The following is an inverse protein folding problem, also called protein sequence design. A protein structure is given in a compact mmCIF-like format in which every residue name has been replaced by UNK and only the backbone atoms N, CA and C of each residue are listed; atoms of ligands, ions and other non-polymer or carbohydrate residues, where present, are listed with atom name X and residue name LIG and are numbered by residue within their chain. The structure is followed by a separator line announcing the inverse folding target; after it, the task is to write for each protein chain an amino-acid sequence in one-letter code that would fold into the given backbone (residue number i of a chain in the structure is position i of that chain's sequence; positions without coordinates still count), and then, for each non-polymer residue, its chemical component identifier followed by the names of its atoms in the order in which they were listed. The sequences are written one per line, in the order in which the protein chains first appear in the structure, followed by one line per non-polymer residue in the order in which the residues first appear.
data_IF_797695097575
#
_entry.id   IF_797695097575
#
_cell.length_a   1.000
_cell.length_b   1.000
_cell.length_c   1.000
_cell.angle_alpha   90.00
_cell.angle_beta   90.00
_cell.angle_gamma   90.00
#
_symmetry.space_group_name_H-M   'P 1'
#
loop_
_entity.id
_entity.type
_entity.pdbx_description
1 polymer ?
#
# COMPACT_ATOMS: atom_id res chain seq x y z
N UNK A 1 -42.63 -15.08 -49.87
CA UNK A 1 -41.80 -13.95 -50.65
C UNK A 1 -41.13 -12.86 -49.52
N UNK A 2 -39.79 -13.12 -49.72
CA UNK A 2 -38.74 -11.99 -49.38
C UNK A 2 -38.18 -12.20 -47.73
N UNK A 3 -36.69 -12.23 -48.01
CA UNK A 3 -35.95 -12.38 -47.03
C UNK A 3 -35.28 -10.92 -46.88
N UNK A 4 -34.80 -11.10 -45.28
CA UNK A 4 -33.89 -9.99 -45.02
C UNK A 4 -33.28 -10.23 -43.83
N UNK A 5 -32.03 -10.89 -43.89
CA UNK A 5 -30.85 -10.92 -42.75
C UNK A 5 -30.09 -9.76 -43.32
N UNK A 6 -29.93 -8.76 -42.31
CA UNK A 6 -29.45 -7.35 -42.29
C UNK A 6 -28.50 -7.95 -40.80
N UNK A 7 -27.17 -8.29 -41.68
CA UNK A 7 -25.86 -8.35 -41.39
C UNK A 7 -25.39 -6.75 -40.57
N UNK A 8 -25.68 -7.01 -39.36
CA UNK A 8 -24.86 -5.80 -38.49
C UNK A 8 -23.35 -6.86 -38.21
N UNK A 9 -22.86 -6.61 -39.32
CA UNK A 9 -21.00 -6.41 -39.16
C UNK A 9 -20.84 -5.11 -38.58
N UNK A 10 -20.48 -4.43 -37.53
CA UNK A 10 -19.80 -3.02 -37.54
C UNK A 10 -20.10 -3.44 -35.99
N UNK A 11 -19.00 -3.68 -35.47
CA UNK A 11 -18.76 -3.22 -34.02
C UNK A 11 -17.98 -4.15 -33.42
N UNK A 12 -16.58 -4.63 -33.98
CA UNK A 12 -15.38 -4.90 -33.37
C UNK A 12 -14.46 -4.35 -33.72
N UNK A 13 -14.89 -3.30 -33.26
CA UNK A 13 -12.78 -2.24 -32.72
C UNK A 13 -13.15 -1.74 -31.44
N UNK A 14 -11.75 -2.54 -31.33
CA UNK A 14 -11.34 -1.86 -30.42
C UNK A 14 -12.03 -2.14 -28.66
N UNK A 15 -11.56 -3.11 -28.60
CA UNK A 15 -11.10 -3.54 -26.91
C UNK A 15 -9.77 -4.23 -27.02
N UNK A 16 -8.71 -3.64 -27.35
CA UNK A 16 -7.42 -3.68 -27.11
C UNK A 16 -7.15 -3.28 -25.68
N UNK A 17 -7.64 -4.06 -24.47
CA UNK A 17 -7.22 -3.53 -22.99
C UNK A 17 -5.74 -3.57 -23.03
N UNK A 18 -5.22 -2.22 -23.28
CA UNK A 18 -3.62 -2.00 -22.56
C UNK A 18 -3.83 -2.00 -21.26
N UNK A 19 -2.76 -3.25 -20.82
CA UNK A 19 -2.86 -3.44 -19.31
C UNK A 19 -1.55 -1.81 -19.32
N UNK A 20 -2.13 -0.98 -18.54
CA UNK A 20 -1.47 -0.20 -18.17
C UNK A 20 -0.24 -1.15 -17.11
N UNK A 21 1.12 -0.73 -17.02
CA UNK A 21 1.96 -1.17 -15.90
C UNK A 21 2.43 0.05 -14.92
N UNK A 22 1.48 0.52 -14.25
CA UNK A 22 1.70 1.66 -13.26
C UNK A 22 2.31 1.10 -11.89
N UNK A 23 2.91 -0.26 -11.82
CA UNK A 23 3.90 -0.92 -10.99
C UNK A 23 5.03 -0.43 -10.96
N UNK A 24 5.53 0.67 -10.08
CA UNK A 24 7.51 0.66 -9.67
C UNK A 24 8.09 -0.54 -9.72
N UNK A 25 9.21 -0.34 -10.57
CA UNK A 25 9.94 -1.48 -11.52
C UNK A 25 10.90 -2.12 -10.19
N UNK A 26 11.08 -3.56 -9.27
CA UNK A 26 11.50 -4.29 -8.74
C UNK A 26 13.22 -3.18 -8.89
N UNK A 27 13.26 -2.96 -7.19
CA UNK A 27 14.85 -3.14 -6.96
C UNK A 27 15.11 -1.31 -7.31
N UNK A 28 14.04 -0.44 -7.80
CA UNK A 28 13.88 1.55 -7.67
C UNK A 28 14.56 1.34 -6.36
N UNK A 29 15.24 3.07 -6.36
CA UNK A 29 15.50 3.53 -5.08
C UNK A 29 14.18 4.32 -4.33
N UNK A 30 14.15 3.67 -3.28
CA UNK A 30 13.01 4.10 -2.11
C UNK A 30 13.21 5.82 -2.13
N UNK A 31 12.61 6.76 -2.21
CA UNK A 31 12.61 8.29 -1.61
C UNK A 31 12.79 7.82 -0.36
N UNK A 32 13.60 8.72 -0.17
CA UNK A 32 14.29 9.03 1.65
C UNK A 32 13.23 10.19 2.46
N UNK A 33 12.91 9.92 3.07
CA UNK A 33 11.90 10.45 4.30
C UNK A 33 12.33 10.50 5.85
N UNK A 34 11.89 11.84 6.26
CA UNK A 34 11.68 12.00 7.96
C UNK A 34 10.21 12.64 8.45
N UNK A 35 9.77 11.68 8.73
CA UNK A 35 8.41 11.24 9.44
C UNK A 35 8.62 11.30 11.33
N UNK A 36 7.64 11.66 11.49
CA UNK A 36 7.09 11.38 13.18
C UNK A 36 5.75 10.59 13.07
N UNK A 37 5.83 9.71 13.69
CA UNK A 37 4.48 9.00 13.97
C UNK A 37 3.25 9.70 14.76
N UNK A 38 2.52 8.79 14.90
CA UNK A 38 1.61 9.04 16.37
C UNK A 38 2.03 8.98 17.71
N UNK A 39 2.76 8.30 17.85
CA UNK A 39 3.39 8.07 19.52
C UNK A 39 4.68 9.38 19.61
N UNK A 40 5.01 9.88 18.24
CA UNK A 40 5.99 11.43 18.64
C UNK A 40 7.55 10.81 18.24
N UNK A 41 7.13 10.05 17.77
CA UNK A 41 8.64 9.20 17.29
C UNK A 41 9.17 9.61 15.93
N UNK A 42 9.97 9.63 16.09
CA UNK A 42 10.73 10.86 14.13
C UNK A 42 11.38 8.76 13.83
N UNK A 43 11.27 9.12 12.21
CA UNK A 43 11.15 7.56 11.30
C UNK A 43 11.63 8.42 10.13
N UNK A 44 13.38 7.98 10.16
CA UNK A 44 13.86 8.00 8.64
C UNK A 44 14.56 6.97 8.10
N UNK A 45 13.62 7.12 7.16
CA UNK A 45 13.93 5.58 6.00
C UNK A 45 15.43 5.09 6.19
N UNK A 46 15.97 5.69 5.57
CA UNK A 46 17.81 5.49 5.29
C UNK A 46 18.63 5.30 6.59
N UNK A 47 18.13 5.59 7.58
CA UNK A 47 18.93 4.96 8.79
C UNK A 47 18.42 3.79 9.74
N UNK A 48 17.24 3.29 9.04
CA UNK A 48 16.96 1.36 9.16
C UNK A 48 17.81 0.94 7.94
N UNK A 49 17.60 1.89 6.92
CA UNK A 49 18.12 0.71 5.51
C UNK A 49 20.13 0.77 6.04
N UNK A 50 20.54 1.84 6.68
CA UNK A 50 21.93 1.73 6.45
C UNK A 50 22.22 1.35 7.70
N UNK A 51 21.48 0.67 8.63
CA UNK A 51 21.84 -0.03 9.96
C UNK A 51 21.84 -1.54 9.31
N UNK A 52 21.68 -2.19 8.09
CA UNK A 52 21.24 -3.32 7.15
C UNK A 52 19.89 -3.55 7.38
N UNK A 53 18.89 -3.02 8.25
CA UNK A 53 17.59 -3.41 8.44
C UNK A 53 16.81 -3.55 7.10
N UNK A 54 15.96 -4.37 6.99
CA UNK A 54 14.78 -4.32 5.73
C UNK A 54 13.92 -3.87 6.37
N UNK A 55 13.10 -2.59 5.43
CA UNK A 55 11.80 -2.27 5.60
C UNK A 55 11.01 -2.88 4.87
N UNK A 56 9.48 -3.12 5.57
CA UNK A 56 8.20 -2.73 5.11
C UNK A 56 7.27 -1.95 5.18
N UNK A 57 7.40 -1.09 4.37
CA UNK A 57 6.43 0.16 4.11
C UNK A 57 5.16 0.06 3.64
N UNK A 58 3.95 -0.20 4.48
CA UNK A 58 2.73 -0.14 4.32
C UNK A 58 1.94 1.27 4.12
N UNK A 59 1.36 1.23 2.86
CA UNK A 59 0.55 2.80 2.50
C UNK A 59 -0.96 2.12 2.61
N UNK A 60 -1.37 2.96 3.15
CA UNK A 60 -2.62 3.01 3.77
C UNK A 60 -3.67 3.96 3.76
N UNK A 61 -5.04 4.01 3.89
CA UNK A 61 -5.74 4.71 4.39
C UNK A 61 -6.41 3.99 5.71
N UNK A 62 -7.08 4.99 6.87
CA UNK A 62 -7.79 4.46 7.63
C UNK A 62 -9.43 3.88 7.24
N UNK A 63 -9.68 4.77 6.29
CA UNK A 63 -10.96 4.00 5.53
C UNK A 63 -10.93 3.18 4.35
N UNK A 64 -9.77 2.57 4.29
CA UNK A 64 -9.68 1.49 3.36
C UNK A 64 -9.75 0.22 3.84
N UNK A 65 -11.03 -0.57 2.65
CA UNK A 65 -11.43 -1.88 3.28
C UNK A 65 -10.80 -2.85 2.98
N UNK A 66 -10.05 -2.80 1.99
CA UNK A 66 -8.78 -3.79 1.52
C UNK A 66 -7.57 -3.85 1.94
N UNK A 67 -7.24 -2.34 2.73
CA UNK A 67 -6.33 -2.35 3.74
C UNK A 67 -6.70 -3.30 5.04
N UNK A 68 -7.89 -2.42 5.51
CA UNK A 68 -8.53 -3.43 6.62
C UNK A 68 -8.21 -4.57 6.57
N UNK A 69 -8.87 -5.29 5.79
CA UNK A 69 -8.90 -6.76 5.52
C UNK A 69 -7.30 -7.55 5.94
N UNK A 70 -6.41 -6.65 4.80
CA UNK A 70 -5.19 -7.21 4.89
C UNK A 70 -4.34 -6.46 6.96
N UNK A 71 -4.97 -5.98 7.11
CA UNK A 71 -3.96 -5.70 8.34
C UNK A 71 -4.56 -6.80 9.52
N UNK A 72 -6.23 -7.35 9.83
CA UNK A 72 -6.90 -8.46 10.32
C UNK A 72 -6.06 -9.89 9.67
N UNK A 73 -5.11 -9.77 8.43
CA UNK A 73 -4.19 -11.29 8.64
C UNK A 73 -2.90 -11.49 9.33
N UNK A 74 -2.59 -10.02 10.14
CA UNK A 74 -1.61 -10.17 11.17
C UNK A 74 -0.43 -10.49 10.93
N UNK A 75 0.19 -10.25 9.29
CA UNK A 75 1.15 -10.43 8.74
C UNK A 75 2.29 -9.80 9.04
N UNK A 76 1.97 -8.59 8.83
CA UNK A 76 2.93 -7.06 9.24
C UNK A 76 3.11 -7.22 10.68
N UNK A 77 1.89 -7.16 12.09
CA UNK A 77 2.17 -7.78 12.95
C UNK A 77 2.91 -8.62 13.17
N UNK A 78 3.59 -9.99 12.66
CA UNK A 78 3.85 -11.34 12.85
C UNK A 78 4.94 -11.13 12.74
N UNK A 79 5.08 -10.09 11.22
CA UNK A 79 6.64 -9.93 10.82
C UNK A 79 7.65 -9.11 12.11
N UNK A 80 6.83 -7.58 12.71
CA UNK A 80 6.74 -7.08 13.28
C UNK A 80 7.51 -7.76 14.58
N UNK A 81 6.73 -8.66 15.33
CA UNK A 81 7.15 -9.50 16.53
C UNK A 81 8.02 -10.12 16.75
N UNK A 82 8.06 -10.94 15.65
CA UNK A 82 9.40 -11.81 15.40
C UNK A 82 10.62 -11.08 14.87
N UNK A 83 10.45 -10.17 14.15
CA UNK A 83 11.79 -10.01 13.30
C UNK A 83 12.58 -8.32 13.72
N UNK A 84 11.24 -7.69 14.14
CA UNK A 84 11.37 -5.82 14.48
C UNK A 84 12.12 -6.03 15.63
N UNK A 85 12.47 -4.85 16.38
CA UNK A 85 13.27 -4.52 17.87
C UNK A 85 13.20 -5.11 18.53
N UNK A 86 12.14 -5.78 19.18
CA UNK A 86 11.80 -6.40 20.49
C UNK A 86 12.05 -7.82 19.91
N UNK A 87 12.26 -8.07 18.99
CA UNK A 87 12.33 -9.15 18.36
C UNK A 87 14.08 -9.71 17.28
N UNK A 88 14.22 -9.70 16.53
CA UNK A 88 15.43 -10.05 15.88
C UNK A 88 16.41 -9.07 15.38
N UNK A 89 15.57 -8.01 15.48
CA UNK A 89 15.78 -6.70 14.87
C UNK A 89 16.65 -6.49 13.72
N UNK A 90 16.23 -7.24 12.39
CA UNK A 90 16.73 -7.43 11.36
C UNK A 90 15.57 -6.80 10.13
N UNK A 91 14.16 -6.04 10.32
CA UNK A 91 13.48 -5.27 9.87
C UNK A 91 12.75 -4.57 10.99
N UNK A 92 11.91 -3.67 10.36
CA UNK A 92 11.19 -2.95 10.33
C UNK A 92 10.23 -2.56 9.90
N UNK A 93 8.85 -2.66 10.34
CA UNK A 93 7.46 -2.17 10.18
C UNK A 93 6.90 -0.47 10.13
N UNK A 94 6.91 -0.08 8.91
CA UNK A 94 6.08 1.09 9.25
C UNK A 94 5.21 1.58 8.51
N UNK A 95 3.74 2.12 9.15
CA UNK A 95 2.69 2.05 8.20
C UNK A 95 2.73 4.03 8.62
N UNK A 96 2.20 4.29 6.76
CA UNK A 96 1.89 5.31 6.74
C UNK A 96 0.28 5.48 5.83
N UNK A 97 -0.61 6.44 6.44
CA UNK A 97 -1.35 6.76 5.80
C UNK A 97 -1.23 8.02 4.73
N UNK A 98 -2.09 7.79 3.46
CA UNK A 98 -1.65 8.51 2.50
C UNK A 98 -3.08 9.60 2.16
N UNK A 99 -4.02 9.24 3.47
CA UNK A 99 -4.84 10.74 3.53
C UNK A 99 -4.17 11.42 4.51
N UNK A 100 -4.44 12.88 3.48
CA UNK A 100 -4.22 13.70 4.57
C UNK A 100 -4.88 14.55 4.95
N UNK A 101 -6.40 14.01 5.26
CA UNK A 101 -7.87 14.80 6.14
C UNK A 101 -7.59 13.87 7.47
N UNK A 102 -6.67 12.76 6.96
CA UNK A 102 -7.22 11.92 8.36
C UNK A 102 -6.36 12.56 10.08
N UNK A 103 -6.29 12.89 11.06
CA UNK A 103 -5.93 12.80 11.74
C UNK A 103 -6.14 11.69 13.02
N UNK A 104 -5.01 12.69 14.59
CA UNK A 104 -5.55 11.16 15.63
C UNK A 104 -6.66 10.62 15.38
N UNK A 105 -7.63 11.02 15.97
CA UNK A 105 -8.94 10.53 16.14
C UNK A 105 -9.27 9.27 14.71
N UNK A 106 -9.02 9.59 13.82
CA UNK A 106 -9.60 8.80 12.62
C UNK A 106 -8.48 6.83 13.05
N UNK A 107 -7.47 7.24 13.19
CA UNK A 107 -6.37 6.23 13.62
C UNK A 107 -7.19 5.66 14.82
N UNK A 108 -7.52 6.25 15.98
CA UNK A 108 -8.32 5.58 17.15
C UNK A 108 -9.89 4.84 16.73
N UNK A 109 -10.09 5.10 15.60
CA UNK A 109 -11.78 4.83 15.51
C UNK A 109 -12.67 5.82 15.69
N UNK A 110 -12.52 6.59 16.16
CA UNK A 110 -13.42 8.02 16.59
C UNK A 110 -13.72 9.49 15.54
N UNK A 111 -13.51 8.87 14.00
CA UNK A 111 -13.77 9.59 13.08
C UNK A 111 -14.96 9.58 13.17
N UNK A 112 -15.86 10.47 12.53
CA UNK A 112 -17.45 10.70 12.33
C UNK A 112 -17.79 9.35 11.15
#
# INVERSE_FOLDING_TARGET
MHARTRNLLAGLLLLAGTSASAQISDGSMAPDFTLTDYYGNTHHLYSYLNAGKTVYLEIFAVHCPTCWAYHQTHRLKNLYEQYGPDGTDELMVLALDYDQWNGPDEFMGIGP
#
